data_IF_368006313627
#
_entry.id   IF_368006313627
#
_cell.length_a   1.000
_cell.length_b   1.000
_cell.length_c   1.000
_cell.angle_alpha   90.00
_cell.angle_beta   90.00
_cell.angle_gamma   90.00
#
_symmetry.space_group_name_H-M   'P 1'
#
loop_
_entity.id
_entity.type
_entity.pdbx_description
1 polymer ?
#
# COMPACT_ATOMS: atom_id res chain seq x y z
N UNK A 1 -3.70 -4.15 14.18
CA UNK A 1 -3.21 -4.62 13.38
C UNK A 1 -2.56 -3.28 12.63
N UNK A 2 -1.39 -3.00 12.31
CA UNK A 2 -0.78 -1.88 11.18
C UNK A 2 -1.44 -2.20 9.72
N UNK A 3 -2.39 -1.63 9.18
CA UNK A 3 -3.13 -1.80 7.97
C UNK A 3 -2.36 -0.34 6.92
N UNK A 4 -1.74 -0.64 6.02
CA UNK A 4 -1.10 0.40 5.26
C UNK A 4 -1.98 0.70 4.15
N UNK A 5 -2.19 -0.90 3.57
CA UNK A 5 -3.10 -1.18 2.14
C UNK A 5 -3.98 -1.57 2.08
N UNK A 6 -5.49 -1.07 1.19
CA UNK A 6 -6.77 -1.85 1.46
C UNK A 6 -6.95 -2.35 -0.08
N UNK A 7 -7.82 -3.02 -0.44
CA UNK A 7 -8.00 -3.73 -1.72
C UNK A 7 -9.33 -4.35 -1.34
N UNK A 8 -10.38 -4.13 -2.70
CA UNK A 8 -11.63 -4.75 -2.92
C UNK A 8 -11.47 -5.91 -3.66
N UNK A 9 -11.58 -6.92 -3.95
CA UNK A 9 -11.92 -7.70 -4.96
C UNK A 9 -12.38 -8.87 -5.02
N UNK A 10 -13.43 -9.71 -5.41
CA UNK A 10 -14.61 -10.93 -5.74
C UNK A 10 -15.05 -11.15 -4.30
N UNK A 11 -15.23 -9.90 -3.19
CA UNK A 11 -16.12 -10.46 -2.14
C UNK A 11 -15.25 -10.46 -0.88
N UNK A 12 -13.65 -10.17 -1.39
CA UNK A 12 -12.85 -9.70 -0.41
C UNK A 12 -12.35 -8.48 -0.05
N UNK A 13 -12.32 -8.42 1.44
CA UNK A 13 -11.48 -7.00 1.50
C UNK A 13 -10.28 -7.32 1.81
N UNK A 14 -9.44 -6.90 1.09
CA UNK A 14 -7.69 -7.74 0.97
C UNK A 14 -7.31 -6.74 2.23
N UNK A 15 -6.08 -6.53 2.58
CA UNK A 15 -5.03 -6.14 3.56
C UNK A 15 -3.92 -6.06 4.23
N UNK A 16 -3.16 -5.06 3.58
CA UNK A 16 -1.40 -5.49 3.93
C UNK A 16 -1.33 -4.50 5.22
N UNK A 17 0.13 -4.88 5.72
CA UNK A 17 0.44 -3.97 6.50
C UNK A 17 2.11 -3.58 5.97
N UNK A 18 2.94 -2.69 6.53
CA UNK A 18 4.00 -1.94 6.18
C UNK A 18 5.16 -2.86 6.14
N UNK A 19 4.95 -4.10 6.69
CA UNK A 19 6.28 -5.06 7.19
C UNK A 19 7.87 -4.12 7.15
N UNK A 20 7.72 -2.67 7.52
CA UNK A 20 8.51 -2.04 8.02
C UNK A 20 9.16 -2.03 9.37
N UNK A 21 10.75 -1.97 9.72
CA UNK A 21 10.73 -1.50 10.80
C UNK A 21 10.69 0.06 10.69
N UNK A 22 10.56 0.53 12.01
CA UNK A 22 10.32 1.82 12.30
C UNK A 22 11.36 2.38 13.66
N UNK A 23 12.07 3.39 13.11
CA UNK A 23 12.82 4.36 14.05
C UNK A 23 12.17 5.15 14.96
N UNK A 24 12.52 4.94 16.09
CA UNK A 24 11.86 6.09 17.38
C UNK A 24 12.35 8.03 16.63
N UNK A 25 10.92 8.64 16.85
CA UNK A 25 11.31 9.60 16.89
C UNK A 25 11.80 10.47 17.82
N UNK A 26 12.46 11.74 18.25
CA UNK A 26 12.56 12.65 19.18
C UNK A 26 11.16 13.00 19.72
N UNK A 27 11.28 13.37 21.02
CA UNK A 27 9.77 14.08 21.48
C UNK A 27 10.02 15.46 21.19
N UNK A 28 10.85 16.42 21.45
CA UNK A 28 11.03 17.49 21.00
C UNK A 28 10.38 18.52 22.21
N UNK A 29 9.78 18.19 22.86
CA UNK A 29 9.30 18.56 24.37
C UNK A 29 9.98 19.84 24.96
N UNK A 30 9.23 20.89 24.93
CA UNK A 30 9.77 22.54 25.81
C UNK A 30 10.71 21.56 26.87
N UNK A 31 11.64 21.68 27.47
CA UNK A 31 12.39 21.64 28.47
C UNK A 31 12.72 20.07 28.50
N UNK A 32 12.70 19.96 27.49
CA UNK A 32 12.96 18.45 27.16
C UNK A 32 14.11 17.73 27.71
N UNK A 33 15.09 16.70 27.68
CA UNK A 33 16.29 15.89 27.75
C UNK A 33 16.82 15.45 26.54
N UNK A 34 17.50 16.54 25.75
CA UNK A 34 18.56 16.69 24.50
C UNK A 34 19.12 15.08 24.05
N UNK A 35 19.90 14.79 25.78
CA UNK A 35 20.77 13.69 25.41
C UNK A 35 19.40 12.15 25.27
N UNK A 36 18.28 12.09 25.54
CA UNK A 36 17.40 10.87 25.76
C UNK A 36 16.94 11.09 24.09
N UNK A 37 16.34 12.41 23.88
CA UNK A 37 15.84 12.21 22.49
C UNK A 37 17.01 12.04 21.05
N UNK A 38 18.72 12.54 21.29
CA UNK A 38 19.27 11.94 20.67
C UNK A 38 19.64 10.49 20.98
N UNK A 39 19.61 9.97 21.50
CA UNK A 39 19.69 8.09 22.06
C UNK A 39 18.07 7.34 21.53
N UNK A 40 17.36 8.54 21.38
CA UNK A 40 15.72 7.65 20.46
C UNK A 40 16.08 7.21 19.24
N UNK A 41 17.15 8.34 18.33
CA UNK A 41 17.29 8.19 17.47
C UNK A 41 17.94 6.93 16.84
N UNK A 42 19.00 6.29 17.67
CA UNK A 42 19.40 4.68 17.75
C UNK A 42 18.50 3.81 17.75
N UNK A 43 17.36 3.72 17.89
CA UNK A 43 16.48 2.85 18.78
C UNK A 43 15.58 2.51 17.06
N UNK A 44 15.82 1.25 16.68
CA UNK A 44 15.38 0.72 15.75
C UNK A 44 14.05 -0.49 16.01
N UNK A 45 12.79 -0.65 15.80
CA UNK A 45 11.98 -1.32 16.42
C UNK A 45 11.68 -2.43 15.41
N UNK A 46 11.14 -3.61 15.96
CA UNK A 46 10.27 -4.53 14.96
C UNK A 46 8.81 -4.34 15.76
N UNK A 47 7.61 -4.15 15.13
CA UNK A 47 6.30 -4.24 15.25
C UNK A 47 5.58 -5.20 15.14
N UNK A 48 5.14 -6.60 15.21
CA UNK A 48 4.96 -7.91 14.74
C UNK A 48 3.56 -7.76 13.93
N UNK A 49 2.91 -6.83 14.64
CA UNK A 49 1.31 -6.74 13.77
C UNK A 49 1.55 -6.00 12.16
N UNK A 50 3.06 -5.53 11.61
CA UNK A 50 3.28 -5.02 10.24
C UNK A 50 3.28 -5.91 9.48
N UNK A 51 3.52 -7.10 9.67
CA UNK A 51 3.73 -8.36 9.01
C UNK A 51 2.29 -9.03 8.28
N UNK A 52 1.70 -8.28 8.34
CA UNK A 52 -0.22 -8.94 7.97
C UNK A 52 -0.13 -9.07 6.14
N UNK A 53 -0.25 -9.70 5.86
CA UNK A 53 -1.44 -9.84 4.37
C UNK A 53 -2.61 -11.00 4.83
N UNK A 54 -3.65 -10.35 4.72
CA UNK A 54 -4.72 -11.17 5.24
C UNK A 54 -5.69 -10.74 3.79
N UNK A 55 -6.98 -11.17 3.63
CA UNK A 55 -8.16 -11.52 3.33
C UNK A 55 -9.46 -11.49 3.95
N UNK A 56 -10.18 -10.80 3.81
CA UNK A 56 -11.67 -11.37 4.83
C UNK A 56 -12.78 -10.93 4.44
N UNK A 57 -14.17 -11.67 3.76
CA UNK A 57 -15.01 -11.95 3.33
C UNK A 57 -16.14 -10.59 3.08
N UNK A 58 -16.24 -9.93 2.40
CA UNK A 58 -17.09 -8.62 2.67
C UNK A 58 -18.43 -8.71 2.18
N UNK A 59 -19.50 -8.59 3.32
CA UNK A 59 -20.96 -9.16 2.86
C UNK A 59 -21.35 -7.93 2.95
N UNK A 60 -22.61 -7.78 2.22
CA UNK A 60 -23.66 -6.59 2.00
C UNK A 60 -24.67 -6.96 3.09
N UNK A 61 -25.01 -6.19 3.52
CA UNK A 61 -26.04 -6.34 5.16
C UNK A 61 -27.56 -6.01 4.12
N UNK A 62 -28.81 -6.24 4.69
CA UNK A 62 -30.13 -6.06 3.99
C UNK A 62 -30.32 -4.41 4.18
N UNK A 63 -28.90 -3.26 4.91
CA UNK A 63 -29.38 -1.76 4.55
C UNK A 63 -28.09 -1.37 3.50
N UNK A 64 -27.59 -2.46 2.55
CA UNK A 64 -26.94 -2.01 1.67
C UNK A 64 -25.59 -1.59 2.11
N UNK A 65 -24.77 -1.60 3.45
CA UNK A 65 -23.60 -1.47 3.89
C UNK A 65 -22.96 -2.83 4.07
N UNK A 66 -21.76 -2.66 3.84
CA UNK A 66 -20.60 -4.14 3.89
C UNK A 66 -19.66 -3.94 5.10
N UNK A 67 -20.22 -5.80 6.00
CA UNK A 67 -19.70 -6.29 6.97
C UNK A 67 -18.82 -7.32 6.44
N UNK A 68 -17.30 -6.90 7.24
CA UNK A 68 -16.40 -8.10 7.44
C UNK A 68 -17.10 -9.76 8.08
N UNK A 69 -16.81 -10.67 7.74
CA UNK A 69 -17.16 -11.52 8.14
C UNK A 69 -16.06 -12.70 8.13
N UNK A 70 -16.04 -13.97 9.20
CA UNK A 70 -14.94 -14.70 9.48
C UNK A 70 -15.07 -15.71 8.11
N UNK A 71 -16.55 -16.14 8.17
CA UNK A 71 -16.92 -17.10 6.79
C UNK A 71 -17.81 -16.77 6.37
N UNK A 72 -18.25 -16.93 5.27
CA UNK A 72 -19.41 -17.02 4.80
C UNK A 72 -20.34 -17.47 3.35
N UNK A 73 -21.20 -18.24 3.46
CA UNK A 73 -21.91 -19.14 2.58
C UNK A 73 -22.51 -18.16 1.79
N UNK A 74 -22.34 -18.63 0.38
CA UNK A 74 -22.66 -17.79 -0.67
C UNK A 74 -23.89 -17.98 -0.79
N UNK A 75 -25.24 -17.81 -0.93
CA UNK A 75 -26.78 -18.04 -1.48
C UNK A 75 -26.38 -18.36 -2.75
N UNK A 76 -28.03 -19.41 -3.01
CA UNK A 76 -27.84 -20.71 -4.04
C UNK A 76 -27.77 -19.70 -5.70
N UNK A 77 -26.20 -20.73 -5.88
CA UNK A 77 -25.64 -20.31 -7.22
C UNK A 77 -23.85 -20.43 -7.37
N UNK A 78 -23.67 -19.66 -6.45
CA UNK A 78 -21.92 -20.20 -5.71
C UNK A 78 -21.89 -20.76 -4.69
N UNK A 79 -21.12 -22.14 -5.50
CA UNK A 79 -20.90 -23.19 -4.83
C UNK A 79 -19.85 -23.46 -3.70
N UNK A 80 -19.32 -21.91 -3.17
CA UNK A 80 -18.20 -22.23 -2.48
C UNK A 80 -18.18 -20.87 -1.36
N UNK A 81 -17.92 -21.63 0.05
CA UNK A 81 -18.11 -20.81 1.13
C UNK A 81 -16.14 -20.10 1.29
N UNK A 82 -16.66 -18.60 1.64
CA UNK A 82 -16.03 -17.71 1.77
C UNK A 82 -15.23 -17.94 2.90
N UNK A 83 -13.70 -17.95 3.43
CA UNK A 83 -13.14 -18.01 4.68
C UNK A 83 -11.87 -16.94 4.53
N UNK A 84 -11.89 -15.91 5.77
CA UNK A 84 -10.88 -15.06 6.24
C UNK A 84 -9.32 -16.29 6.26
N UNK A 85 -8.59 -16.07 5.60
CA UNK A 85 -7.29 -16.13 5.17
C UNK A 85 -6.10 -15.39 5.27
N UNK A 86 -4.70 -15.58 6.18
CA UNK A 86 -3.84 -14.48 5.84
C UNK A 86 -2.66 -15.59 5.35
N UNK A 87 -1.61 -14.75 4.81
CA UNK A 87 -0.21 -15.57 4.67
C UNK A 87 0.27 -15.97 5.40
N UNK A 88 0.81 -17.20 5.17
CA UNK A 88 1.30 -17.28 6.75
C UNK A 88 2.74 -16.74 6.86
N UNK A 89 2.97 -17.03 8.29
CA UNK A 89 3.55 -15.94 9.13
C UNK A 89 3.41 -15.85 10.72
N UNK A 90 4.17 -15.19 11.22
CA UNK A 90 4.14 -14.82 12.54
C UNK A 90 4.28 -13.24 12.91
N UNK A 91 4.91 -13.21 14.39
CA UNK A 91 5.21 -11.50 14.74
C UNK A 91 6.56 -11.52 14.40
N UNK A 92 7.20 -12.21 13.47
CA UNK A 92 8.49 -11.57 13.41
C UNK A 92 8.36 -11.26 11.69
N UNK A 93 7.39 -12.18 10.93
CA UNK A 93 7.54 -12.27 9.39
C UNK A 93 6.60 -13.15 8.98
N UNK A 94 6.68 -12.96 7.70
CA UNK A 94 5.87 -13.68 6.99
C UNK A 94 7.00 -14.65 5.59
N UNK A 95 6.09 -15.61 4.85
CA UNK A 95 6.96 -15.88 3.82
C UNK A 95 7.26 -15.04 2.59
N UNK A 96 6.58 -14.11 2.91
CA UNK A 96 6.82 -12.84 1.66
C UNK A 96 8.50 -12.10 2.36
N UNK A 97 8.40 -11.74 3.60
CA UNK A 97 9.91 -11.46 3.93
C UNK A 97 11.08 -12.41 3.84
N UNK A 98 10.71 -13.73 4.31
CA UNK A 98 11.78 -14.64 3.73
C UNK A 98 12.25 -14.87 3.03
N UNK A 99 11.23 -14.54 1.75
CA UNK A 99 11.57 -14.97 0.09
C UNK A 99 12.26 -13.30 -0.21
N UNK A 100 12.28 -12.42 0.81
CA UNK A 100 12.94 -11.21 0.25
C UNK A 100 14.08 -11.02 0.98
N UNK A 101 14.60 -11.91 1.85
CA UNK A 101 16.04 -11.58 2.42
C UNK A 101 17.36 -11.67 1.38
N UNK A 102 17.32 -12.86 0.60
CA UNK A 102 18.16 -12.71 -0.08
C UNK A 102 17.55 -12.20 -1.69
N UNK A 103 17.13 -11.10 -1.57
CA UNK A 103 16.52 -10.67 -2.76
C UNK A 103 17.88 -9.58 -3.28
N UNK A 104 18.92 -9.51 -4.43
CA UNK A 104 20.05 -8.52 -4.82
C UNK A 104 19.27 -6.92 -4.90
N UNK A 105 17.93 -6.84 -4.74
CA UNK A 105 17.73 -5.64 -4.73
C UNK A 105 16.95 -5.01 -3.63
N UNK A 106 16.27 -5.67 -2.89
CA UNK A 106 15.66 -5.57 -1.67
C UNK A 106 16.49 -6.11 0.29
N UNK A 107 17.06 -7.05 -0.44
CA UNK A 107 17.53 -7.65 1.20
C UNK A 107 18.06 -6.90 1.83
N UNK A 108 19.24 -5.92 1.50
CA UNK A 108 19.55 -4.80 2.25
C UNK A 108 19.03 -3.81 2.99
N UNK A 109 17.65 -3.93 2.55
CA UNK A 109 16.98 -2.06 2.94
C UNK A 109 16.05 -3.04 3.88
N UNK A 110 15.73 -4.27 4.16
CA UNK A 110 15.21 -5.38 5.21
C UNK A 110 15.29 -4.84 6.49
N UNK A 111 16.67 -4.33 6.90
CA UNK A 111 17.36 -4.09 8.18
C UNK A 111 16.92 -2.04 8.71
N UNK A 112 16.57 -1.55 6.66
CA UNK A 112 16.56 -0.10 7.56
C UNK A 112 15.14 0.25 7.74
N UNK A 113 15.22 0.91 8.54
CA UNK A 113 13.48 1.43 9.14
C UNK A 113 13.29 2.33 7.75
N UNK A 114 11.51 1.86 7.58
CA UNK A 114 10.60 2.40 5.82
C UNK A 114 10.64 4.09 5.97
N UNK A 115 10.85 4.70 7.29
CA UNK A 115 11.11 6.37 7.03
C UNK A 115 12.40 6.98 6.48
N UNK A 116 13.49 5.90 6.71
CA UNK A 116 14.78 5.67 6.31
C UNK A 116 14.74 5.26 5.06
N UNK A 117 13.98 5.40 3.98
CA UNK A 117 13.74 4.65 2.67
C UNK A 117 14.16 3.47 3.01
N UNK A 118 14.33 2.87 3.82
CA UNK A 118 13.89 1.29 4.05
C UNK A 118 13.19 0.60 3.35
N UNK A 119 12.78 -1.08 3.75
CA UNK A 119 11.61 -1.68 2.96
C UNK A 119 10.02 -0.96 3.72
N UNK A 120 9.36 -0.72 2.83
CA UNK A 120 8.45 -0.28 3.32
C UNK A 120 6.65 -0.46 2.58
N UNK A 121 5.30 -1.30 2.69
CA UNK A 121 4.47 -1.55 1.64
C UNK A 121 3.83 -0.08 2.16
N UNK A 122 3.16 0.21 1.42
CA UNK A 122 1.66 0.69 1.39
C UNK A 122 0.92 0.90 0.61
N UNK A 123 1.24 0.49 -0.86
CA UNK A 123 0.10 0.66 -1.86
C UNK A 123 -0.20 -0.92 -2.09
N UNK A 124 -1.28 -1.22 -2.45
CA UNK A 124 -2.32 -3.17 -2.62
C UNK A 124 -3.13 -2.51 -3.36
N UNK A 125 -3.01 -3.36 -4.55
CA UNK A 125 -4.10 -3.79 -5.79
C UNK A 125 -4.05 -5.26 -6.05
N UNK A 126 -5.45 -5.55 -6.26
CA UNK A 126 -5.59 -7.56 -6.12
C UNK A 126 -6.46 -7.11 -7.44
N UNK A 127 -6.05 -8.54 -8.28
CA UNK A 127 -6.70 -8.87 -9.73
C UNK A 127 -6.85 -10.36 -9.38
N UNK A 128 -8.15 -10.79 -8.94
CA UNK A 128 -8.10 -12.29 -8.01
C UNK A 128 -7.21 -12.39 -7.53
N UNK A 129 -6.43 -13.46 -7.82
CA UNK A 129 -5.08 -14.47 -7.13
C UNK A 129 -3.81 -13.35 -7.56
N UNK A 130 -3.53 -12.69 -8.17
CA UNK A 130 -2.50 -11.78 -8.36
C UNK A 130 -2.50 -10.48 -7.41
N UNK A 131 -1.43 -10.35 -7.07
CA UNK A 131 -1.58 -9.10 -5.79
C UNK A 131 -0.57 -8.11 -6.08
N UNK A 132 -0.67 -6.79 -6.29
CA UNK A 132 0.30 -5.86 -6.79
C UNK A 132 0.96 -5.47 -5.12
N UNK A 133 1.92 -5.10 -4.93
CA UNK A 133 2.65 -4.37 -3.52
C UNK A 133 3.38 -3.80 -3.96
N UNK A 134 2.80 -1.87 -4.06
CA UNK A 134 3.43 -1.03 -3.96
C UNK A 134 4.24 -0.87 -2.39
N UNK A 135 5.62 -0.14 -3.19
CA UNK A 135 6.67 0.05 -2.22
C UNK A 135 6.83 1.08 -1.78
N UNK A 136 6.71 1.65 -1.14
CA UNK A 136 7.61 3.24 -0.61
C UNK A 136 8.61 3.74 -0.75
N UNK A 137 9.07 2.64 0.15
CA UNK A 137 10.21 2.13 0.25
C UNK A 137 11.60 0.59 -0.19
N UNK A 138 12.37 0.55 -0.92
CA UNK A 138 13.03 1.51 -1.36
C UNK A 138 13.06 2.18 -2.40
N UNK A 139 13.56 3.27 -2.93
CA UNK A 139 13.90 3.81 -4.03
C UNK A 139 15.13 3.73 -4.23
N UNK A 140 15.05 3.33 -5.77
CA UNK A 140 16.82 2.70 -5.77
C UNK A 140 17.22 3.65 -7.12
N UNK A 141 17.86 4.79 -6.65
CA UNK A 141 18.73 5.40 -8.00
C UNK A 141 17.42 6.45 -8.49
N UNK A 142 16.39 6.36 -8.38
CA UNK A 142 15.15 7.05 -8.73
C UNK A 142 14.22 6.11 -8.92
N UNK A 143 14.37 5.10 -9.22
CA UNK A 143 13.60 4.20 -9.63
C UNK A 143 12.63 3.31 -8.18
N UNK A 144 10.94 3.20 -8.32
CA UNK A 144 10.26 2.59 -7.54
C UNK A 144 10.15 1.29 -7.55
N UNK A 145 9.44 0.62 -6.84
CA UNK A 145 9.25 -0.64 -7.29
C UNK A 145 8.11 -1.33 -6.79
N UNK A 146 7.14 -2.02 -7.57
CA UNK A 146 6.10 -2.93 -7.10
C UNK A 146 6.67 -4.70 -7.49
N UNK A 147 6.11 -5.31 -5.86
CA UNK A 147 6.36 -6.45 -6.15
C UNK A 147 4.85 -7.55 -6.99
N UNK A 148 4.87 -8.05 -8.06
CA UNK A 148 3.56 -8.93 -7.97
C UNK A 148 3.84 -10.11 -7.33
N UNK A 149 3.02 -10.68 -6.28
CA UNK A 149 2.69 -12.04 -5.93
C UNK A 149 1.50 -12.75 -6.30
N UNK A 150 1.43 -13.69 -6.42
CA UNK A 150 0.50 -14.66 -6.61
C UNK A 150 0.06 -15.59 -5.38
N UNK A 151 -1.16 -15.45 -4.93
CA UNK A 151 -1.29 -16.19 -3.94
C UNK A 151 -2.67 -17.41 -3.81
N UNK A 152 -2.42 -18.77 -3.32
CA UNK A 152 -3.14 -19.30 -2.99
C UNK A 152 -3.80 -19.91 -1.76
N UNK A 153 -4.82 -20.46 -1.72
CA UNK A 153 -5.36 -20.85 -0.71
C UNK A 153 -4.50 -22.48 0.30
N UNK A 154 -4.60 -22.72 1.49
CA UNK A 154 -3.75 -23.66 1.96
C UNK A 154 -4.51 -23.70 3.44
N UNK A 155 -5.04 -24.97 3.19
CA UNK A 155 -6.01 -25.43 4.54
C UNK A 155 -6.84 -24.67 5.44
N UNK A 156 -7.92 -23.87 4.14
CA UNK A 156 -9.01 -22.98 4.72
C UNK A 156 -8.56 -21.56 5.13
N UNK A 157 -7.56 -21.73 5.90
CA UNK A 157 -7.46 -19.87 6.62
C UNK A 157 -6.01 -19.76 6.60
N UNK A 158 -5.38 -20.56 5.79
CA UNK A 158 -3.91 -19.93 5.47
C UNK A 158 -3.83 -19.69 3.76
N UNK A 159 -2.75 -18.42 3.28
CA UNK A 159 -2.46 -18.11 2.45
C UNK A 159 -1.13 -18.66 1.93
N UNK A 160 -0.43 -19.30 0.79
CA UNK A 160 0.54 -19.63 0.16
C UNK A 160 1.00 -18.95 -0.99
N UNK A 161 2.55 -18.57 -1.19
CA UNK A 161 2.67 -17.77 -2.34
C UNK A 161 2.99 -19.10 -3.27
N UNK A 162 3.09 -18.81 -4.91
CA UNK A 162 3.13 -18.90 -5.91
C UNK A 162 4.14 -18.69 -6.57
N UNK A 163 5.18 -19.60 -6.91
CA UNK A 163 6.46 -19.12 -7.69
C UNK A 163 6.46 -18.67 -9.30
N UNK A 164 6.32 -17.19 -9.21
CA UNK A 164 5.75 -16.84 -10.53
C UNK A 164 6.70 -15.80 -11.12
N UNK A 165 7.85 -15.97 -10.18
CA UNK A 165 8.97 -15.06 -10.81
C UNK A 165 10.19 -16.03 -11.15
N UNK A 166 11.46 -14.97 -12.22
CA UNK A 166 12.71 -15.58 -12.45
C UNK A 166 13.37 -16.61 -11.74
N UNK A 167 13.76 -17.75 -12.00
CA UNK A 167 14.59 -18.89 -11.07
C UNK A 167 13.66 -18.87 -9.90
N UNK A 168 11.82 -19.23 -10.46
CA UNK A 168 11.03 -19.53 -9.39
C UNK A 168 10.71 -19.05 -8.40
N UNK A 169 11.15 -17.67 -8.35
CA UNK A 169 10.88 -16.94 -6.91
C UNK A 169 9.44 -16.34 -6.83
N UNK A 170 9.43 -16.02 -5.54
CA UNK A 170 7.78 -16.33 -5.27
C UNK A 170 7.01 -14.98 -5.14
N UNK A 171 7.61 -13.95 -6.56
CA UNK A 171 7.04 -12.41 -6.40
C UNK A 171 8.21 -12.45 -8.17
N UNK A 172 7.15 -11.72 -8.64
CA UNK A 172 7.91 -10.63 -9.64
C UNK A 172 8.38 -9.25 -9.06
N UNK A 173 9.40 -8.72 -10.00
CA UNK A 173 9.72 -6.73 -9.32
C UNK A 173 9.45 -6.29 -10.74
N UNK A 174 8.40 -4.86 -10.84
CA UNK A 174 8.45 -4.03 -11.70
C UNK A 174 8.77 -2.80 -10.98
N UNK A 175 10.22 -2.60 -12.08
CA UNK A 175 10.42 -0.64 -11.81
C UNK A 175 9.63 0.38 -12.26
N UNK A 176 9.97 1.43 -11.96
CA UNK A 176 9.11 2.10 -12.02
C UNK A 176 10.10 3.62 -11.76
N UNK A 177 9.95 4.53 -13.36
CA UNK A 177 10.56 5.65 -12.99
C UNK A 177 9.97 6.61 -12.62
N UNK A 178 9.52 6.49 -11.30
CA UNK A 178 8.24 8.01 -10.55
C UNK A 178 8.99 9.39 -9.92
N UNK A 179 10.43 9.37 -10.58
CA UNK A 179 11.05 10.57 -10.28
C UNK A 179 11.67 10.77 -8.93
N UNK A 180 12.24 9.50 -8.13
CA UNK A 180 12.77 9.29 -6.80
C UNK A 180 11.28 9.20 -5.83
N UNK A 181 9.86 9.32 -6.37
CA UNK A 181 8.65 9.23 -5.38
C UNK A 181 8.82 7.86 -5.04
N UNK A 182 8.40 7.19 -4.09
CA UNK A 182 8.05 6.00 -3.69
C UNK A 182 6.29 5.76 -3.70
N UNK A 183 5.65 4.21 -3.78
CA UNK A 183 4.31 4.30 -4.04
C UNK A 183 3.48 3.97 -2.86
N UNK A 184 3.07 4.84 -2.70
CA UNK A 184 1.83 5.27 -1.52
C UNK A 184 0.29 4.56 -1.53
N UNK A 185 0.01 4.37 -2.65
CA UNK A 185 -1.40 3.46 -3.11
C UNK A 185 -0.91 3.17 -4.94
N UNK A 186 -2.16 2.04 -4.68
CA UNK A 186 -2.30 1.45 -6.43
C UNK A 186 -3.61 1.11 -6.29
N UNK A 187 -4.04 1.48 -7.68
CA UNK A 187 -5.39 1.51 -8.08
C UNK A 187 -5.59 0.38 -9.15
N UNK A 188 -6.41 -0.17 -9.41
CA UNK A 188 -6.37 -0.90 -10.89
C UNK A 188 -7.65 -0.10 -11.71
N UNK A 189 -7.35 0.59 -12.68
CA UNK A 189 -8.53 1.22 -13.88
C UNK A 189 -8.54 0.35 -15.16
N UNK A 190 -9.36 -0.72 -15.04
CA UNK A 190 -9.55 -1.44 -16.03
C UNK A 190 -8.55 -2.18 -16.48
N UNK A 191 -7.66 -2.03 -17.56
CA UNK A 191 -6.28 -2.98 -17.98
C UNK A 191 -4.90 -2.21 -16.88
N UNK A 192 -5.21 -1.08 -16.46
CA UNK A 192 -4.50 -0.34 -16.24
C UNK A 192 -4.18 0.13 -14.70
N UNK A 193 -2.77 0.74 -13.82
CA UNK A 193 -2.80 1.08 -12.70
C UNK A 193 -2.66 2.16 -12.88
N UNK A 194 -3.36 3.14 -11.63
CA UNK A 194 -3.11 4.53 -11.21
C UNK A 194 -2.30 4.07 -10.14
N UNK A 195 -1.28 4.68 -9.83
CA UNK A 195 -0.22 4.98 -8.52
C UNK A 195 -0.02 6.21 -7.97
N UNK A 196 -0.70 6.43 -6.77
CA UNK A 196 -0.25 7.14 -6.23
C UNK A 196 1.44 7.56 -5.43
N UNK A 197 2.31 8.22 -5.83
CA UNK A 197 3.05 8.38 -5.42
C UNK A 197 3.83 9.51 -4.70
N UNK A 198 4.62 9.35 -4.16
CA UNK A 198 5.25 10.64 -3.18
C UNK A 198 6.27 10.64 -2.22
N UNK A 199 6.88 11.03 -1.35
CA UNK A 199 8.36 10.78 -0.52
C UNK A 199 8.33 10.01 -0.22
N UNK A 200 9.42 9.52 -0.27
CA UNK A 200 9.78 8.08 0.64
C UNK A 200 10.45 8.35 2.36
N UNK A 201 10.26 9.60 3.02
CA UNK A 201 10.80 9.89 4.18
C UNK A 201 9.99 10.87 4.74
N UNK A 202 10.00 11.60 5.65
CA UNK A 202 9.34 12.25 6.53
C UNK A 202 9.16 13.59 6.17
N UNK A 203 9.39 13.94 4.37
CA UNK A 203 9.54 15.09 4.31
C UNK A 203 8.40 15.51 3.23
N UNK A 204 7.63 17.21 3.42
CA UNK A 204 6.73 17.30 2.39
C UNK A 204 7.23 17.38 0.80
N UNK A 205 6.86 16.99 -0.29
CA UNK A 205 7.37 17.00 -0.78
C UNK A 205 6.03 16.65 -2.21
N UNK A 206 6.74 17.00 -3.64
CA UNK A 206 5.57 16.25 -4.59
C UNK A 206 5.09 14.76 -4.45
N UNK A 207 3.54 14.81 -4.89
CA UNK A 207 2.48 14.07 -4.81
C UNK A 207 1.68 13.62 -6.55
N UNK A 208 2.24 12.86 -6.41
CA UNK A 208 1.25 12.88 -8.50
C UNK A 208 0.49 11.44 -8.36
N UNK A 209 -0.30 11.40 -9.38
CA UNK A 209 -1.08 10.23 -9.52
C UNK A 209 -0.14 10.20 -10.80
N UNK A 210 0.39 8.48 -11.10
CA UNK A 210 0.14 7.83 -12.72
C UNK A 210 -0.20 7.16 -13.43
N UNK A 211 -0.57 6.61 -13.98
CA UNK A 211 -1.14 5.76 -14.75
C UNK A 211 -0.17 5.03 -15.59
N UNK A 212 0.11 3.48 -15.16
CA UNK A 212 0.90 2.46 -15.76
C UNK A 212 -0.25 1.97 -17.25
N UNK A 213 -0.25 2.32 -18.15
CA UNK A 213 -1.03 1.30 -19.02
C UNK A 213 -0.74 -0.11 -19.22
N UNK A 214 -1.81 -0.63 -19.54
CA UNK A 214 -1.90 -2.39 -19.71
C UNK A 214 -0.80 -2.99 -18.58
N UNK A 215 -0.72 -2.38 -17.34
CA UNK A 215 -0.07 -3.11 -16.52
C UNK A 215 -0.34 -4.45 -15.95
N UNK A 216 -1.69 -4.71 -15.90
CA UNK A 216 -2.32 -6.18 -15.41
C UNK A 216 -1.98 -7.25 -17.02
N UNK A 217 -1.74 -6.47 -18.30
CA UNK A 217 -1.04 -7.25 -19.73
C UNK A 217 0.43 -7.69 -19.35
N UNK A 218 1.20 -7.05 -18.46
CA UNK A 218 2.73 -7.25 -18.30
C UNK A 218 3.00 -8.70 -17.40
N UNK A 219 3.38 -9.70 -18.24
CA UNK A 219 3.55 -11.01 -17.87
C UNK A 219 4.98 -11.76 -17.03
N UNK A 220 5.79 -10.34 -17.23
CA UNK A 220 7.49 -10.58 -16.77
C UNK A 220 7.85 -9.72 -16.02
N UNK A 221 8.96 -9.76 -15.08
CA UNK A 221 9.70 -8.56 -14.23
C UNK A 221 9.85 -7.60 -15.36
N UNK A 222 9.64 -6.28 -15.01
CA UNK A 222 10.00 -5.20 -16.13
C UNK A 222 10.11 -3.58 -15.57
N UNK A 223 10.96 -3.07 -16.54
CA UNK A 223 11.70 -1.96 -16.21
C UNK A 223 10.65 -0.93 -16.82
N UNK A 224 9.86 0.14 -16.40
CA UNK A 224 8.90 1.42 -16.76
C UNK A 224 9.39 2.21 -16.79
N UNK A 225 10.13 2.97 -17.84
CA UNK A 225 10.70 4.45 -18.12
C UNK A 225 9.84 4.75 -17.85
N UNK A 226 9.52 6.42 -17.85
CA UNK A 226 9.25 7.83 -17.70
C UNK A 226 7.99 7.67 -19.22
N UNK A 227 8.85 7.51 -20.14
CA UNK A 227 7.50 7.67 -21.60
C UNK A 227 6.49 6.85 -21.74
N UNK A 228 6.45 5.88 -20.72
CA UNK A 228 5.32 4.51 -20.49
C UNK A 228 4.39 4.99 -19.35
N UNK A 229 4.67 5.52 -18.50
CA UNK A 229 4.33 6.40 -17.61
C UNK A 229 3.23 7.81 -18.17
N UNK A 230 1.74 8.01 -17.95
CA UNK A 230 1.67 8.98 -17.72
C UNK A 230 1.18 9.59 -16.45
N UNK A 231 1.44 11.16 -16.36
CA UNK A 231 1.31 11.81 -14.91
C UNK A 231 -0.34 12.20 -15.27
N UNK A 232 -0.89 11.39 -14.62
CA UNK A 232 -2.48 12.04 -14.70
C UNK A 232 -3.14 13.16 -13.85
N UNK A 233 -2.51 13.45 -12.34
CA UNK A 233 -2.66 14.26 -11.30
C UNK A 233 -1.12 14.88 -11.24
N UNK A 234 -1.01 15.94 -10.88
CA UNK A 234 -0.38 16.98 -9.73
C UNK A 234 -1.09 16.93 -8.35
N UNK A 235 -0.97 16.14 -6.98
CA UNK A 235 -1.78 16.39 -5.91
C UNK A 235 -1.23 17.31 -5.37
N UNK A 236 -2.22 18.56 -4.77
CA UNK A 236 -1.67 19.32 -3.52
C UNK A 236 -1.29 18.78 -2.51
N UNK A 237 -0.07 19.22 -1.53
CA UNK A 237 0.43 18.79 -0.80
C UNK A 237 0.50 19.93 0.37
N UNK A 238 0.75 19.80 1.60
CA UNK A 238 1.06 21.15 2.68
C UNK A 238 2.26 22.04 2.26
N UNK A 239 2.09 23.42 2.42
CA UNK A 239 2.84 23.99 2.14
C UNK A 239 2.68 25.30 3.01
N UNK A 240 4.16 25.80 3.54
CA UNK A 240 3.89 26.88 4.69
C UNK A 240 3.35 26.81 5.58
N UNK A 241 2.24 27.45 5.78
CA UNK A 241 1.54 27.39 7.27
C UNK A 241 0.76 26.00 7.09
N UNK A 242 0.71 25.34 6.24
CA UNK A 242 0.22 23.89 6.27
C UNK A 242 1.27 22.62 6.21
N UNK A 243 2.52 23.18 6.26
CA UNK A 243 3.69 22.32 6.21
C UNK A 243 3.53 20.90 7.18
N UNK A 244 3.85 20.14 6.67
CA UNK A 244 3.59 18.42 7.51
C UNK A 244 2.64 18.29 7.27
N UNK A 245 1.33 18.45 6.80
CA UNK A 245 -0.26 18.09 6.58
C UNK A 245 -0.82 17.86 5.13
N UNK A 246 -1.43 17.40 5.38
CA UNK A 246 -2.59 16.99 4.10
C UNK A 246 -1.76 15.78 3.64
N UNK A 247 -0.65 14.64 3.66
CA UNK A 247 -0.10 14.18 3.17
C UNK A 247 -0.90 13.31 2.38
N UNK A 248 -1.09 13.15 1.05
CA UNK A 248 -1.72 12.43 0.17
C UNK A 248 -1.49 10.46 0.49
N UNK A 249 -2.36 9.55 1.36
CA UNK A 249 -1.49 8.51 1.18
C UNK A 249 -2.60 7.40 0.90
N UNK A 250 -4.22 7.93 1.01
CA UNK A 250 -5.30 6.83 0.19
C UNK A 250 -5.57 7.32 -1.10
N UNK A 251 -6.07 6.28 -1.88
CA UNK A 251 -6.77 6.71 -3.10
C UNK A 251 -7.61 5.54 -3.66
N UNK A 252 -8.70 5.73 -4.27
CA UNK A 252 -9.37 4.80 -4.79
C UNK A 252 -9.97 5.42 -6.02
N UNK A 253 -10.59 4.25 -6.80
CA UNK A 253 -11.84 4.62 -7.80
C UNK A 253 -12.69 5.16 -7.35
N UNK A 254 -13.47 6.55 -7.90
CA UNK A 254 -14.48 6.75 -7.38
C UNK A 254 -15.98 7.45 -9.13
N UNK A 255 -16.68 7.20 -8.46
CA UNK A 255 -17.91 7.35 -9.79
C UNK A 255 -19.13 7.82 -8.35
N UNK A 256 -19.41 9.23 -9.09
CA UNK A 256 -20.22 10.07 -8.77
C UNK A 256 -21.70 9.63 -9.48
N UNK A 257 -23.08 9.52 -8.83
CA UNK A 257 -24.08 9.00 -9.52
C UNK A 257 -24.21 10.06 -10.39
N UNK A 258 -24.19 9.55 -12.01
CA UNK A 258 -24.48 9.93 -13.19
C UNK A 258 -23.84 10.99 -13.91
N UNK A 259 -22.35 10.36 -13.36
CA UNK A 259 -21.15 10.76 -14.23
C UNK A 259 -20.88 9.90 -14.42
N UNK A 260 -20.29 9.79 -16.31
CA UNK A 260 -19.18 9.04 -16.62
C UNK A 260 -17.85 8.72 -16.71
N UNK A 261 -17.39 10.32 -15.78
CA UNK A 261 -16.14 10.43 -16.24
C UNK A 261 -15.75 9.86 -15.04
N UNK A 262 -14.44 9.38 -15.65
CA UNK A 262 -13.83 9.08 -14.40
C UNK A 262 -12.93 9.31 -13.07
N UNK A 263 -13.01 9.37 -11.86
CA UNK A 263 -12.50 10.31 -10.81
C UNK A 263 -12.08 9.06 -9.86
N UNK A 264 -10.92 9.54 -9.17
CA UNK A 264 -10.34 9.30 -7.57
C UNK A 264 -10.65 9.79 -6.73
N UNK A 265 -10.73 9.45 -5.60
CA UNK A 265 -11.18 9.81 -4.11
C UNK A 265 -9.78 9.87 -3.55
N UNK A 266 -8.87 11.04 -2.92
CA UNK A 266 -8.08 10.51 -2.31
C UNK A 266 -8.04 11.25 -0.89
N UNK A 267 -7.65 10.86 -0.14
CA UNK A 267 -7.56 10.34 1.62
C UNK A 267 -6.08 11.26 2.28
N UNK A 268 -5.83 12.00 2.87
CA UNK A 268 -4.96 12.59 3.77
C UNK A 268 -4.50 12.37 4.97
N UNK A 269 -3.44 12.06 5.35
CA UNK A 269 -2.73 11.79 6.60
C UNK A 269 -2.40 13.39 7.40
N UNK A 270 -2.43 13.34 8.60
CA UNK A 270 -1.98 14.31 8.92
C UNK A 270 -3.02 15.55 8.51
N UNK A 271 -4.55 15.64 8.43
CA UNK A 271 -5.26 16.64 7.95
C UNK A 271 -4.87 17.83 8.53
N UNK A 272 -4.88 19.29 7.56
CA UNK A 272 -4.71 20.48 8.14
C UNK A 272 -6.45 20.73 8.89
N UNK A 273 -5.96 21.51 9.65
CA UNK A 273 -7.69 21.97 9.95
C UNK A 273 -8.74 22.91 9.15
N UNK A 274 -8.53 23.04 8.33
CA UNK A 274 -10.34 23.34 7.08
C UNK A 274 -10.13 21.88 6.51
N UNK A 275 -9.51 20.77 6.41
CA UNK A 275 -10.47 19.38 6.24
C UNK A 275 -10.89 18.98 7.37
N UNK A 276 -11.01 19.47 8.63
CA UNK A 276 -11.69 18.54 9.85
C UNK A 276 -12.79 19.00 9.96
N UNK A 277 -14.02 18.45 10.20
CA UNK A 277 -15.46 18.67 9.78
C UNK A 277 -16.26 18.29 11.19
N UNK A 278 -16.36 18.87 11.62
CA UNK A 278 -17.01 18.36 13.52
C UNK A 278 -15.69 17.18 14.39
N UNK A 279 -16.55 17.02 14.97
CA UNK A 279 -15.34 16.13 16.16
C UNK A 279 -14.81 15.08 15.55
N UNK A 280 -15.16 14.11 14.16
CA UNK A 280 -14.32 13.23 14.02
C UNK A 280 -14.41 12.93 12.37
N UNK A 281 -15.35 14.08 11.53
CA UNK A 281 -14.99 13.58 10.18
C UNK A 281 -13.77 15.11 9.66
N UNK A 282 -13.65 14.06 8.34
CA UNK A 282 -12.24 14.53 7.55
C UNK A 282 -12.63 14.72 5.85
N UNK A 283 -12.32 15.95 5.18
CA UNK A 283 -12.83 15.98 3.90
C UNK A 283 -11.85 15.46 3.64
N UNK A 284 -12.12 14.65 2.06
CA UNK A 284 -11.47 13.95 1.19
C UNK A 284 -11.84 14.69 -0.33
N UNK A 285 -10.84 14.45 -1.45
CA UNK A 285 -10.87 15.39 -2.60
C UNK A 285 -10.91 14.26 -3.94
N UNK A 286 -11.82 15.24 -3.93
CA UNK A 286 -12.35 14.02 -5.94
C UNK A 286 -11.82 14.42 -6.71
N UNK A 287 -10.88 14.05 -7.56
CA UNK A 287 -10.32 14.39 -9.04
C UNK A 287 -10.64 13.81 -10.13
N UNK A 288 -10.74 14.00 -11.06
CA UNK A 288 -11.26 13.66 -12.56
C UNK A 288 -9.67 12.76 -13.28
N UNK A 289 -9.82 12.20 -13.44
CA UNK A 289 -8.49 11.34 -13.88
C UNK A 289 -8.12 10.55 -15.47
#
# INVERSE_FOLDING_TARGET
>A
VDIEGLAYDDGYLWLIGSHSLKRKQPKEEAGGNVAKDIARLARVEDEGNRYLLARVPLVQSSDGLYEPRYTHQASRGRRQTTTAARLDGDENGNVLMEALKRDEHLGAFLNIPGKDNGFDIEGLAVDGERLFVGLRGPVLRGWSMILEIKVEEKGGTLLRLRKIGVDKRLYKKHFLQLGGLGIRELCIQDRSMLILAGPTMSLDGPVAVYRWRDALDVAAESLIGKHRLEKVLDVPYGQGADAGKDHAEGMTMFSRDGSDTPSVLLAYDAPADARKVGARGVMADVFAV
#
